data_IF_711408802276
#
_entry.id   IF_711408802276
#
_cell.length_a   1.000
_cell.length_b   1.000
_cell.length_c   1.000
_cell.angle_alpha   90.00
_cell.angle_beta   90.00
_cell.angle_gamma   90.00
#
_symmetry.space_group_name_H-M   'P 1'
#
loop_
_entity.id
_entity.type
_entity.pdbx_description
1 polymer ?
#
# COMPACT_ATOMS: atom_id res chain seq x y z
N UNK A 1 -1.25 6.00 43.76
CA UNK A 1 -0.59 6.68 42.89
C UNK A 1 -0.20 5.08 41.80
N UNK A 2 -1.15 5.45 40.58
CA UNK A 2 -1.18 4.48 39.72
C UNK A 2 -0.21 5.11 38.55
N UNK A 3 1.07 4.15 38.43
CA UNK A 3 2.35 4.50 37.58
C UNK A 3 1.49 4.01 35.97
N UNK A 4 1.34 5.39 35.02
CA UNK A 4 0.97 5.12 33.63
C UNK A 4 2.35 4.38 33.40
N UNK A 5 2.18 3.16 32.88
CA UNK A 5 3.21 2.93 32.23
C UNK A 5 3.49 3.37 30.79
N UNK A 6 4.44 4.19 30.26
CA UNK A 6 4.81 5.05 29.49
C UNK A 6 5.19 3.66 27.75
N UNK A 7 4.68 4.10 27.38
CA UNK A 7 4.39 2.36 26.01
C UNK A 7 5.55 3.46 25.45
N UNK A 8 6.69 3.02 25.47
CA UNK A 8 7.93 3.70 24.58
C UNK A 8 7.38 3.90 23.19
N UNK A 9 6.95 4.92 22.88
CA UNK A 9 7.04 5.61 21.63
C UNK A 9 7.88 5.08 20.65
N UNK A 10 8.00 4.17 19.79
CA UNK A 10 8.83 3.89 19.04
C UNK A 10 9.38 5.45 18.28
N UNK A 11 10.62 5.51 18.00
CA UNK A 11 11.03 7.15 17.23
C UNK A 11 12.05 6.36 16.60
N UNK A 12 12.44 7.33 15.27
CA UNK A 12 13.31 7.28 13.92
C UNK A 12 14.20 6.85 14.21
N UNK A 13 15.21 6.44 14.37
CA UNK A 13 15.11 5.15 13.17
C UNK A 13 14.28 4.19 13.40
N UNK A 14 13.21 3.57 12.86
CA UNK A 14 12.71 2.26 13.19
C UNK A 14 13.33 1.20 12.97
N UNK A 15 12.98 0.32 13.55
CA UNK A 15 13.89 -0.93 13.37
C UNK A 15 12.77 -2.34 14.30
N UNK A 16 12.75 -3.42 13.11
CA UNK A 16 11.90 -4.35 14.03
C UNK A 16 12.67 -5.67 13.75
N UNK A 17 12.30 -6.86 14.80
CA UNK A 17 13.12 -7.87 14.64
C UNK A 17 11.87 -8.94 13.70
N UNK A 18 11.74 -8.80 12.73
CA UNK A 18 10.83 -9.25 11.63
C UNK A 18 10.87 -9.05 10.67
N UNK A 19 10.59 -9.98 9.73
CA UNK A 19 10.91 -9.99 8.14
C UNK A 19 9.57 -9.49 7.46
N UNK A 20 9.83 -8.76 6.19
CA UNK A 20 8.57 -8.03 5.54
C UNK A 20 7.62 -9.13 5.48
N UNK A 21 7.38 -10.47 5.39
CA UNK A 21 6.30 -11.00 5.19
C UNK A 21 5.27 -11.36 6.42
N UNK A 22 6.28 -10.73 7.75
CA UNK A 22 5.18 -11.06 9.04
C UNK A 22 5.30 -9.54 9.43
N UNK A 23 5.62 -8.25 8.69
CA UNK A 23 5.67 -7.39 9.75
C UNK A 23 4.35 -6.45 10.29
N UNK A 24 3.21 -7.25 9.42
CA UNK A 24 1.88 -6.66 9.61
C UNK A 24 1.19 -7.56 10.37
N UNK A 25 1.77 -8.78 11.34
CA UNK A 25 1.59 -9.47 12.33
C UNK A 25 2.40 -8.53 13.82
N UNK A 26 3.07 -7.68 13.27
CA UNK A 26 3.69 -7.08 14.94
C UNK A 26 2.65 -5.84 14.88
N UNK A 27 2.08 -6.10 16.13
CA UNK A 27 1.06 -5.58 16.68
C UNK A 27 1.78 -3.76 17.06
N UNK A 28 3.23 -4.02 17.41
CA UNK A 28 3.68 -2.51 17.56
C UNK A 28 4.12 -1.55 16.71
N UNK A 29 3.99 -2.28 15.63
CA UNK A 29 4.41 -1.49 13.73
C UNK A 29 2.85 -1.54 13.68
N UNK A 30 2.30 -2.30 13.82
CA UNK A 30 0.97 -1.54 12.99
C UNK A 30 0.27 -0.23 13.94
N UNK A 31 0.73 -0.24 15.32
CA UNK A 31 0.45 0.86 16.29
C UNK A 31 0.65 2.04 15.60
N UNK A 32 2.21 1.94 15.17
CA UNK A 32 2.37 3.11 15.17
C UNK A 32 2.40 3.69 13.86
N UNK A 33 2.61 2.35 12.64
CA UNK A 33 2.09 2.28 11.38
C UNK A 33 1.24 3.50 11.06
N UNK A 34 -0.22 3.08 11.41
CA UNK A 34 -1.40 3.50 11.49
C UNK A 34 -1.49 5.29 12.46
N UNK A 35 -1.18 5.56 13.44
CA UNK A 35 -0.95 6.26 14.18
C UNK A 35 0.09 7.65 13.61
N UNK A 36 0.93 7.06 13.28
CA UNK A 36 1.98 8.31 13.30
C UNK A 36 2.56 8.57 11.65
N UNK A 37 2.56 7.46 11.31
CA UNK A 37 3.22 7.29 9.81
C UNK A 37 2.42 7.87 8.48
N UNK A 38 1.13 6.73 8.82
CA UNK A 38 -0.37 6.97 7.81
C UNK A 38 -0.91 8.29 7.80
N UNK A 39 -1.21 8.62 8.86
CA UNK A 39 -2.03 9.64 9.36
C UNK A 39 -0.83 11.20 8.25
N UNK A 40 0.13 11.17 8.40
CA UNK A 40 1.17 12.19 7.92
C UNK A 40 0.97 11.76 5.86
N UNK A 41 1.11 10.55 5.77
CA UNK A 41 1.58 10.64 4.48
C UNK A 41 -0.01 10.48 3.74
N UNK A 42 -1.03 9.82 3.96
CA UNK A 42 -2.43 9.72 3.50
C UNK A 42 -2.92 11.17 3.38
N UNK A 43 -2.59 12.35 4.21
CA UNK A 43 -3.12 13.79 4.10
C UNK A 43 -2.11 14.39 2.94
N UNK A 44 -0.98 14.03 2.80
CA UNK A 44 -0.07 14.52 1.42
C UNK A 44 -0.31 14.28 0.13
N UNK A 45 -0.88 13.07 0.20
CA UNK A 45 -1.19 12.07 -1.16
C UNK A 45 -2.20 13.25 -1.92
N UNK A 46 -2.48 12.97 -3.28
CA UNK A 46 -2.96 13.52 -4.49
C UNK A 46 -4.73 12.87 -3.97
N UNK A 47 -4.27 11.88 -4.27
CA UNK A 47 -5.66 10.84 -4.25
C UNK A 47 -6.52 11.20 -2.93
N UNK A 48 -5.77 11.73 -1.96
CA UNK A 48 -6.88 11.91 -0.88
C UNK A 48 -8.16 12.72 -0.77
N UNK A 49 -9.27 12.01 -0.56
CA UNK A 49 -10.24 13.35 -0.69
C UNK A 49 -10.24 13.72 0.38
N UNK A 50 -10.20 13.51 1.68
CA UNK A 50 -10.64 14.31 2.56
C UNK A 50 -10.14 15.33 3.14
N UNK A 51 -9.57 16.64 2.23
CA UNK A 51 -8.85 18.09 2.42
C UNK A 51 -9.56 19.22 2.59
N UNK A 52 -11.04 18.97 2.75
CA UNK A 52 -11.77 19.80 3.34
C UNK A 52 -12.50 19.63 4.77
N UNK A 53 -11.99 18.33 5.47
CA UNK A 53 -12.56 17.73 6.68
C UNK A 53 -11.17 17.06 7.42
N UNK A 54 -11.42 17.40 9.22
CA UNK A 54 -10.50 17.00 9.61
C UNK A 54 -10.16 15.50 9.69
N UNK A 55 -8.87 14.87 9.80
CA UNK A 55 -8.63 13.78 9.85
C UNK A 55 -8.53 13.58 11.15
N UNK A 56 -9.75 12.35 12.34
CA UNK A 56 -9.50 11.85 13.35
C UNK A 56 -8.48 10.97 13.54
N UNK A 57 -8.35 9.32 12.95
CA UNK A 57 -7.70 8.45 13.26
C UNK A 57 -7.52 7.44 11.96
N UNK A 58 -6.90 6.81 11.38
CA UNK A 58 -6.81 5.40 10.24
C UNK A 58 -6.98 4.49 11.19
N UNK A 59 -7.59 3.43 10.75
CA UNK A 59 -8.45 2.32 11.17
C UNK A 59 -7.68 1.36 10.11
N UNK A 60 -6.60 0.13 10.27
CA UNK A 60 -6.69 -1.24 9.09
C UNK A 60 -7.81 -2.06 8.87
N UNK A 61 -8.56 -2.08 8.59
CA UNK A 61 -9.83 -2.47 8.67
C UNK A 61 -9.53 -4.31 7.68
N UNK A 62 -8.68 -4.61 7.01
CA UNK A 62 -8.34 -5.58 6.51
C UNK A 62 -6.94 -5.25 5.40
N UNK A 63 -5.70 -6.33 5.38
CA UNK A 63 -5.03 -6.49 4.75
C UNK A 63 -5.06 -8.27 4.24
N UNK A 64 -4.06 -7.94 3.14
CA UNK A 64 -4.28 -9.75 2.74
C UNK A 64 -2.71 -9.63 1.90
N UNK A 65 -1.94 -10.26 1.35
CA UNK A 65 -0.71 -10.48 0.77
C UNK A 65 -1.10 -10.70 -0.17
N UNK A 66 -0.48 -10.52 -1.04
CA UNK A 66 -0.43 -10.54 -2.84
C UNK A 66 0.76 -10.70 -3.09
N UNK A 67 1.51 -12.16 -3.06
CA UNK A 67 2.30 -12.77 -3.63
C UNK A 67 2.87 -13.38 -5.44
N UNK A 68 3.82 -13.28 -5.39
CA UNK A 68 4.63 -13.59 -7.32
C UNK A 68 6.06 -13.44 -7.10
N UNK A 69 6.35 -14.95 -7.64
CA UNK A 69 7.56 -15.18 -8.36
C UNK A 69 8.90 -14.49 -6.89
N UNK A 70 8.20 -14.85 -5.83
CA UNK A 70 9.09 -14.32 -4.31
C UNK A 70 9.03 -13.17 -3.83
N UNK A 71 8.12 -12.35 -4.37
CA UNK A 71 7.98 -11.05 -4.24
C UNK A 71 6.48 -11.38 -3.74
N UNK A 72 6.66 -10.28 -2.22
CA UNK A 72 5.50 -10.42 -1.52
C UNK A 72 5.20 -8.38 -1.28
N UNK A 73 3.84 -8.59 -1.78
CA UNK A 73 3.38 -6.98 -1.49
C UNK A 73 2.11 -7.55 -0.15
N UNK A 74 1.53 -6.25 0.47
CA UNK A 74 0.28 -6.01 1.08
C UNK A 74 -0.43 -5.12 0.53
N UNK A 75 -2.15 -5.32 0.29
CA UNK A 75 -2.82 -4.91 -0.12
C UNK A 75 -3.31 -4.17 1.32
N UNK A 76 -3.76 -2.74 1.67
CA UNK A 76 -3.98 -2.41 2.79
C UNK A 76 -5.84 -2.02 2.70
N UNK A 77 -6.57 -2.61 3.07
CA UNK A 77 -8.06 -2.03 3.40
C UNK A 77 -7.69 -0.87 4.76
N UNK A 78 -7.84 0.81 3.87
CA UNK A 78 -8.08 1.94 5.63
C UNK A 78 -9.60 2.02 5.47
N UNK A 79 -9.89 2.67 6.85
CA UNK A 79 -10.92 3.23 6.64
C UNK A 79 -10.68 4.72 7.66
N UNK A 80 -10.44 5.42 6.94
CA UNK A 80 -10.11 7.12 7.59
C UNK A 80 -11.34 7.67 8.07
N UNK A 81 -11.56 7.77 9.62
CA UNK A 81 -12.47 8.03 10.00
C UNK A 81 -11.95 9.70 10.42
N UNK A 82 -12.94 10.95 10.51
CA UNK A 82 -12.91 12.65 10.22
C UNK A 82 -13.77 12.84 11.26
N UNK A 83 -13.40 13.78 12.44
CA UNK A 83 -14.01 14.46 13.16
C UNK A 83 -15.61 14.64 13.13
N UNK A 84 -15.91 15.19 12.12
CA UNK A 84 -17.85 15.74 11.08
C UNK A 84 -17.83 14.02 11.22
N UNK A 85 -17.97 12.92 12.28
CA UNK A 85 -18.48 11.62 12.33
C UNK A 85 -18.98 11.24 10.48
N UNK A 86 -18.13 10.89 9.69
CA UNK A 86 -18.34 10.01 8.92
C UNK A 86 -16.79 9.66 8.49
N UNK A 87 -16.89 8.20 7.55
CA UNK A 87 -15.62 7.78 7.11
C UNK A 87 -15.78 7.48 5.32
N UNK A 88 -14.10 7.65 5.43
CA UNK A 88 -13.38 7.25 3.73
C UNK A 88 -12.76 6.11 3.73
N UNK A 89 -13.26 4.98 2.87
CA UNK A 89 -12.38 3.93 2.44
C UNK A 89 -11.23 3.89 1.42
N UNK A 90 -9.89 3.62 1.46
CA UNK A 90 -8.30 3.42 0.88
C UNK A 90 -8.18 2.43 0.40
N UNK A 91 -7.65 2.25 -0.49
CA UNK A 91 -6.80 0.89 -0.70
C UNK A 91 -5.72 1.48 -0.88
N UNK A 92 -4.51 0.69 -0.06
CA UNK A 92 -3.23 1.16 -0.39
C UNK A 92 -2.22 -0.10 -0.49
N UNK A 93 -1.84 -0.23 -1.43
CA UNK A 93 -0.77 -1.35 -1.82
C UNK A 93 0.31 -0.98 -1.31
N UNK A 94 1.21 -1.88 -0.62
CA UNK A 94 2.71 -1.35 0.18
C UNK A 94 3.54 -2.98 -0.61
N UNK A 95 4.64 -1.88 -0.55
CA UNK A 95 5.98 -2.83 -0.79
C UNK A 95 7.19 -2.25 0.31
N UNK A 96 8.34 -3.60 0.25
CA UNK A 96 9.16 -3.19 1.26
C UNK A 96 10.61 -3.05 -0.12
N UNK A 97 11.10 -1.92 -0.05
CA UNK A 97 12.27 -1.71 -1.36
C UNK A 97 13.90 -1.38 -0.06
N UNK A 98 14.27 -1.85 -0.91
CA UNK A 98 16.15 -1.51 -0.45
C UNK A 98 16.59 -0.32 -1.27
N UNK A 99 16.03 -0.19 -2.10
CA UNK A 99 16.75 0.53 -3.38
C UNK A 99 16.36 1.78 -3.13
N UNK A 100 17.43 2.82 -3.12
CA UNK A 100 17.28 4.05 -2.79
C UNK A 100 17.47 5.03 -3.67
N UNK A 101 16.92 4.76 -5.28
CA UNK A 101 16.67 5.66 -6.16
C UNK A 101 15.17 6.22 -5.78
N UNK A 102 14.39 5.69 -5.21
CA UNK A 102 13.27 6.43 -4.72
C UNK A 102 12.94 7.33 -4.16
N UNK A 103 12.28 8.83 -4.81
CA UNK A 103 12.56 9.77 -3.99
C UNK A 103 11.76 9.59 -3.30
N UNK A 104 12.44 10.38 -2.22
CA UNK A 104 11.95 10.75 -0.70
C UNK A 104 10.32 10.86 -0.70
N UNK A 105 9.44 11.75 -1.62
CA UNK A 105 8.15 11.73 -1.43
C UNK A 105 7.12 10.68 -1.85
N UNK A 106 7.53 9.57 -2.27
CA UNK A 106 7.63 8.40 -2.55
C UNK A 106 7.60 7.02 -1.44
N UNK A 107 8.45 7.28 -0.44
CA UNK A 107 8.70 6.75 0.59
C UNK A 107 7.58 7.08 1.55
N UNK A 108 6.75 6.04 2.28
CA UNK A 108 6.13 6.13 3.49
C UNK A 108 6.85 5.99 4.48
N UNK A 109 7.64 5.18 4.83
CA UNK A 109 8.47 4.91 5.54
C UNK A 109 9.89 4.06 5.65
N UNK A 110 10.83 4.99 6.10
CA UNK A 110 12.26 3.95 6.44
C UNK A 110 11.98 3.23 7.43
N UNK A 111 12.89 2.03 7.36
CA UNK A 111 12.98 1.50 8.48
C UNK A 111 13.64 -0.29 8.25
N UNK A 112 14.26 -0.84 9.55
CA UNK A 112 15.16 -1.66 9.27
C UNK A 112 14.49 -2.74 9.59
N UNK A 113 14.52 -3.87 8.80
CA UNK A 113 13.95 -5.16 9.34
C UNK A 113 14.89 -6.34 9.42
N UNK A 114 15.00 -6.90 10.83
CA UNK A 114 15.95 -7.77 10.94
C UNK A 114 17.19 -6.83 10.55
N UNK A 115 18.39 -6.86 9.57
CA UNK A 115 19.47 -5.99 9.23
C UNK A 115 19.19 -6.13 8.04
N UNK A 116 18.19 -5.92 7.34
CA UNK A 116 17.73 -5.14 5.92
C UNK A 116 17.22 -3.71 5.79
N UNK A 117 18.06 -2.83 5.48
CA UNK A 117 17.60 -1.22 5.41
C UNK A 117 16.69 -1.04 4.37
N UNK A 118 15.50 -0.71 4.34
CA UNK A 118 15.16 0.10 2.89
C UNK A 118 13.56 0.65 3.50
N UNK A 119 12.71 0.80 2.70
CA UNK A 119 11.56 1.36 2.70
C UNK A 119 10.18 0.67 2.42
N UNK A 120 9.11 1.30 3.37
CA UNK A 120 7.97 0.98 2.99
C UNK A 120 7.40 2.39 1.54
N UNK A 121 6.69 1.70 0.65
CA UNK A 121 6.25 2.56 -0.21
C UNK A 121 4.91 2.37 -0.74
N UNK A 122 4.33 2.99 -1.60
CA UNK A 122 3.00 2.42 -2.24
C UNK A 122 3.72 1.86 -3.41
N UNK A 123 2.96 0.61 -3.39
CA UNK A 123 3.49 -0.58 -4.15
C UNK A 123 3.11 -0.23 -5.81
N UNK A 124 2.46 1.01 -5.95
CA UNK A 124 1.46 0.99 -7.10
C UNK A 124 3.13 2.06 -7.81
N UNK A 125 3.94 2.51 -7.43
CA UNK A 125 5.21 3.07 -7.86
C UNK A 125 6.14 2.15 -8.37
N UNK A 126 6.11 0.65 -8.35
CA UNK A 126 6.68 -0.09 -8.67
C UNK A 126 6.15 -1.10 -9.90
N UNK A 127 6.70 -1.32 -10.88
CA UNK A 127 6.07 -1.30 -12.51
C UNK A 127 5.89 -2.85 -12.60
N UNK A 128 7.03 -3.83 -11.64
CA UNK A 128 6.43 -5.01 -11.37
C UNK A 128 5.11 -5.17 -10.62
N UNK A 129 4.93 -4.43 -9.43
CA UNK A 129 3.87 -4.81 -9.06
C UNK A 129 2.29 -4.31 -10.04
N UNK A 130 2.35 -3.01 -10.70
CA UNK A 130 1.51 -3.11 -11.66
C UNK A 130 1.19 -3.58 -13.21
N UNK A 131 2.41 -4.75 -13.07
CA UNK A 131 2.50 -5.85 -14.16
C UNK A 131 1.73 -7.02 -13.70
N UNK A 132 2.02 -7.19 -12.68
CA UNK A 132 1.42 -8.27 -11.43
C UNK A 132 -0.26 -8.24 -11.60
N UNK A 133 -0.29 -6.83 -11.34
CA UNK A 133 -2.06 -6.45 -11.08
C UNK A 133 -2.74 -7.06 -12.71
N UNK A 134 -2.15 -6.23 -13.54
CA UNK A 134 -2.47 -6.99 -15.09
C UNK A 134 -2.50 -8.41 -15.16
N UNK A 135 -1.94 -8.67 -14.81
CA UNK A 135 -1.03 -9.88 -15.08
C UNK A 135 -2.39 -10.57 -14.53
N UNK A 136 -2.88 -10.64 -13.23
CA UNK A 136 -4.20 -10.93 -12.46
C UNK A 136 -5.18 -10.88 -13.01
N UNK A 137 -5.25 -9.36 -13.34
CA UNK A 137 -7.13 -9.16 -14.76
C UNK A 137 -6.75 -9.94 -15.81
N UNK A 138 -5.89 -9.97 -16.26
CA UNK A 138 -5.74 -10.99 -18.01
C UNK A 138 -6.14 -12.41 -17.90
N UNK A 139 -5.75 -12.78 -16.89
CA UNK A 139 -5.87 -14.49 -16.41
C UNK A 139 -7.07 -15.05 -15.51
N UNK A 140 -7.60 -13.66 -15.21
CA UNK A 140 -8.68 -13.80 -14.61
C UNK A 140 -8.82 -15.12 -13.28
N UNK A 141 -7.62 -15.63 -12.96
CA UNK A 141 -8.05 -16.38 -11.62
C UNK A 141 -8.10 -16.26 -10.30
N UNK A 142 -8.77 -16.68 -9.81
CA UNK A 142 -9.43 -16.61 -8.63
C UNK A 142 -8.36 -16.84 -7.22
N UNK A 143 -7.94 -15.93 -6.98
CA UNK A 143 -6.51 -16.43 -5.94
C UNK A 143 -7.32 -17.00 -5.26
N UNK A 144 -7.18 -18.21 -4.30
CA UNK A 144 -7.80 -18.65 -3.53
C UNK A 144 -7.32 -17.84 -1.62
N UNK A 145 -6.35 -17.43 -1.83
CA UNK A 145 -5.47 -16.87 -0.68
C UNK A 145 -5.67 -15.78 -0.35
N UNK A 146 -6.30 -15.11 -1.29
CA UNK A 146 -7.05 -13.42 -0.83
C UNK A 146 -8.36 -13.34 -1.47
N UNK A 147 -9.50 -12.70 -1.23
CA UNK A 147 -10.68 -11.93 -0.83
C UNK A 147 -10.72 -11.30 -2.69
N UNK A 148 -9.85 -10.70 -3.02
CA UNK A 148 -9.58 -10.03 -3.76
C UNK A 148 -10.01 -10.71 -5.25
N UNK A 149 -11.22 -10.57 -5.63
CA UNK A 149 -11.31 -10.72 -6.85
C UNK A 149 -10.75 -9.50 -8.10
N UNK A 150 -10.18 -10.40 -9.24
CA UNK A 150 -9.84 -9.85 -10.05
C UNK A 150 -11.00 -10.43 -11.67
N UNK A 151 -11.73 -8.71 -12.16
CA UNK A 151 -12.69 -8.86 -12.92
C UNK A 151 -11.97 -8.52 -14.49
N UNK A 152 -12.15 -9.08 -15.48
CA UNK A 152 -11.91 -8.43 -16.92
C UNK A 152 -12.81 -8.27 -18.19
N UNK A 153 -12.92 -7.36 -18.47
CA UNK A 153 -14.09 -6.80 -19.74
C UNK A 153 -14.06 -7.98 -20.67
N UNK A 154 -14.91 -8.16 -21.55
CA UNK A 154 -14.87 -8.84 -22.75
C UNK A 154 -14.05 -9.05 -24.00
N UNK A 155 -13.69 -7.50 -23.76
CA UNK A 155 -12.98 -6.94 -24.69
C UNK A 155 -11.07 -6.92 -24.38
N UNK A 156 -11.15 -7.58 -23.27
CA UNK A 156 -9.80 -8.08 -22.68
C UNK A 156 -9.18 -9.85 -22.58
N UNK A 157 -8.95 -9.79 -24.42
CA UNK A 157 -8.51 -11.09 -24.63
C UNK A 157 -7.21 -11.03 -24.92
N UNK A 158 -6.27 -12.15 -24.79
CA UNK A 158 -4.75 -12.21 -25.39
C UNK A 158 -4.43 -10.81 -25.10
N UNK A 159 -3.77 -10.33 -23.89
CA UNK A 159 -2.88 -9.22 -24.49
C UNK A 159 -2.42 -9.54 -23.12
N UNK A 160 -0.84 -8.94 -23.49
CA UNK A 160 0.51 -9.09 -22.99
C UNK A 160 0.48 -7.80 -22.91
N UNK A 161 1.02 -7.36 -21.23
CA UNK A 161 1.68 -6.29 -20.30
C UNK A 161 3.02 -5.55 -21.86
N UNK A 162 2.81 -4.49 -22.01
CA UNK A 162 3.95 -4.01 -22.47
C UNK A 162 4.50 -2.72 -21.29
N UNK A 163 3.64 -1.55 -21.07
CA UNK A 163 4.05 -0.87 -20.18
C UNK A 163 3.01 -0.15 -18.95
N UNK A 164 3.40 0.34 -18.43
CA UNK A 164 2.13 0.99 -17.04
C UNK A 164 2.97 2.70 -16.96
N UNK A 165 1.83 3.90 -16.86
CA UNK A 165 2.01 5.13 -16.47
C UNK A 165 1.29 5.20 -15.75
N UNK A 166 1.13 6.47 -14.51
CA UNK A 166 0.28 7.29 -14.47
C UNK A 166 -0.34 8.09 -14.99
N UNK A 167 -1.76 8.24 -14.94
CA UNK A 167 -1.99 9.37 -15.76
C UNK A 167 -1.44 10.40 -14.83
N UNK A 168 -1.36 11.46 -15.62
CA UNK A 168 -0.56 12.75 -14.92
C UNK A 168 -1.72 14.11 -14.45
N UNK A 169 -3.54 13.57 -14.88
CA UNK A 169 -4.57 14.49 -14.39
C UNK A 169 -4.76 14.26 -13.05
N UNK A 170 -4.97 16.06 -12.50
CA UNK A 170 -5.48 16.11 -11.15
C UNK A 170 -6.64 15.03 -11.32
N UNK A 171 -6.70 13.90 -10.54
CA UNK A 171 -8.33 13.41 -10.16
C UNK A 171 -7.58 12.95 -8.63
N UNK A 172 -9.11 12.93 -7.80
CA UNK A 172 -9.41 12.57 -6.81
C UNK A 172 -8.66 10.87 -6.53
N UNK A 173 -8.82 9.89 -7.70
CA UNK A 173 -8.32 8.75 -7.52
C UNK A 173 -6.95 8.54 -8.61
N UNK A 174 -6.17 7.43 -8.05
CA UNK A 174 -5.26 7.17 -8.85
C UNK A 174 -6.00 6.45 -9.89
N UNK A 175 -5.45 7.02 -11.13
CA UNK A 175 -5.10 6.04 -12.64
C UNK A 175 -3.83 5.93 -13.11
N UNK A 176 -3.87 4.48 -13.47
CA UNK A 176 -2.90 3.80 -14.22
C UNK A 176 -3.36 3.71 -15.75
N UNK A 177 -2.73 4.36 -16.74
CA UNK A 177 -2.67 3.70 -17.74
C UNK A 177 -1.75 2.36 -18.39
N UNK A 178 -2.32 1.60 -18.57
CA UNK A 178 -1.83 0.23 -18.93
C UNK A 178 -1.61 0.20 -20.39
N UNK A 179 -0.19 -0.18 -21.14
CA UNK A 179 -0.19 -0.01 -22.17
C UNK A 179 -0.10 -1.89 -22.59
N UNK A 180 -0.82 -2.57 -23.39
CA UNK A 180 -0.95 -3.57 -24.02
C UNK A 180 -0.75 -4.46 -25.44
N UNK A 181 -0.58 -5.53 -25.99
CA UNK A 181 -0.10 -5.47 -27.35
C UNK A 181 -1.19 -6.51 -27.36
N UNK A 182 -1.56 -7.17 -28.15
CA UNK A 182 -2.76 -8.22 -28.61
C UNK A 182 -1.56 -9.72 -28.68
N UNK A 183 -1.61 -10.83 -27.94
CA UNK A 183 -0.59 -11.98 -28.32
C UNK A 183 -1.01 -12.28 -29.36
N UNK A 184 0.08 -12.91 -30.16
CA UNK A 184 0.00 -13.94 -31.68
C UNK A 184 -0.27 -15.36 -30.46
#
# INVERSE_FOLDING_TARGET
MSKKKQDSILQPPYSFKVTWENLLEDKKFIKVFLSDILEEYVVKQRWYGGKASKLKYIELREYFKIQQKGEVYYGLLLEVNFEEAFYQHYFLPIAFVTDESFAEKDRILPLTLNEHEGFIIDALNLEAFRKLVFERIATAEPNDLTRVRYNKSLDFHDTVYESSRFMGLEQSNTSIILNERSGN
#
